data_IF_901949640742
#
_entry.id   IF_901949640742
#
_cell.length_a   1.000
_cell.length_b   1.000
_cell.length_c   1.000
_cell.angle_alpha   90.00
_cell.angle_beta   90.00
_cell.angle_gamma   90.00
#
_symmetry.space_group_name_H-M   'P 1'
#
loop_
_entity.id
_entity.type
_entity.pdbx_description
1 polymer ?
#
# COMPACT_ATOMS: atom_id res chain seq x y z
N UNK A 1 -8.66 -19.05 -3.15
CA UNK A 1 -9.13 -17.27 -3.33
C UNK A 1 -7.84 -17.01 -4.14
N UNK A 2 -7.83 -16.40 -5.32
CA UNK A 2 -6.45 -15.38 -5.64
C UNK A 2 -6.61 -14.32 -4.86
N UNK A 3 -5.20 -14.09 -3.81
CA UNK A 3 -4.87 -13.09 -3.33
C UNK A 3 -5.07 -11.47 -4.19
N UNK A 4 -6.54 -10.90 -4.20
CA UNK A 4 -6.21 -9.64 -4.64
C UNK A 4 -4.65 -8.63 -4.24
N UNK A 5 -4.22 -8.91 -2.84
CA UNK A 5 -3.03 -8.26 -2.15
C UNK A 5 -1.58 -9.42 -2.67
N UNK A 6 -0.83 -8.71 -3.28
CA UNK A 6 0.47 -9.61 -3.32
C UNK A 6 1.86 -8.70 -2.73
N UNK A 7 2.46 -9.52 -1.75
CA UNK A 7 3.78 -9.35 -1.24
C UNK A 7 4.87 -9.50 -2.47
N UNK A 8 4.84 -10.24 -3.10
CA UNK A 8 5.69 -10.86 -4.19
C UNK A 8 6.03 -9.58 -5.28
N UNK A 9 7.36 -9.23 -5.06
CA UNK A 9 7.71 -8.43 -6.37
C UNK A 9 6.78 -8.49 -7.15
N UNK A 10 5.94 -8.18 -8.54
CA UNK A 10 6.19 -8.65 -9.77
C UNK A 10 7.10 -8.15 -10.72
N UNK A 11 7.80 -8.87 -11.57
CA UNK A 11 9.09 -9.17 -12.31
C UNK A 11 9.25 -7.93 -13.27
N UNK A 12 8.25 -7.17 -13.40
CA UNK A 12 8.25 -6.18 -14.51
C UNK A 12 7.18 -5.55 -14.43
N UNK A 13 6.96 -4.69 -13.69
CA UNK A 13 5.55 -3.79 -13.29
C UNK A 13 5.00 -2.81 -14.34
N UNK A 14 6.03 -2.38 -14.84
CA UNK A 14 6.22 -1.57 -15.94
C UNK A 14 5.58 -1.61 -17.23
N UNK A 15 6.05 -3.12 -17.37
CA UNK A 15 5.65 -3.87 -18.34
C UNK A 15 3.91 -4.54 -18.18
N UNK A 16 3.67 -4.66 -16.85
CA UNK A 16 2.15 -4.99 -16.90
C UNK A 16 1.62 -3.46 -16.67
N UNK A 17 1.83 -2.46 -16.42
CA UNK A 17 1.25 -1.09 -16.89
C UNK A 17 0.90 -1.08 -18.41
N UNK A 18 2.20 -1.17 -19.38
CA UNK A 18 1.91 -1.02 -20.71
C UNK A 18 0.85 -1.62 -21.70
N UNK A 19 0.96 -3.21 -20.53
CA UNK A 19 -0.01 -4.24 -20.94
C UNK A 19 -1.50 -3.89 -20.92
N UNK A 20 -1.47 -3.10 -19.49
CA UNK A 20 -3.14 -2.51 -19.92
C UNK A 20 -3.46 -1.23 -20.25
N UNK A 21 -2.58 -0.28 -20.24
CA UNK A 21 -2.40 0.26 -21.32
C UNK A 21 -2.93 0.27 -22.87
N UNK A 22 -2.38 -0.83 -23.20
CA UNK A 22 -2.49 -1.51 -24.62
C UNK A 22 -4.10 -1.89 -24.71
N UNK A 23 -4.93 -2.15 -23.22
CA UNK A 23 -5.75 -3.26 -23.35
C UNK A 23 -7.37 -2.44 -23.79
N UNK A 24 -7.08 -1.62 -24.21
CA UNK A 24 -8.43 -0.74 -24.79
C UNK A 24 -8.67 0.75 -23.28
N UNK A 25 -9.71 1.36 -24.23
CA UNK A 25 -10.67 2.42 -22.87
C UNK A 25 -10.50 2.60 -21.73
N UNK A 26 -11.09 1.28 -21.31
CA UNK A 26 -11.55 0.58 -20.19
C UNK A 26 -10.25 0.55 -19.21
N UNK A 27 -8.95 -0.33 -20.08
CA UNK A 27 -8.10 -0.59 -19.26
C UNK A 27 -7.35 0.41 -18.75
N UNK A 28 -7.32 1.60 -19.79
CA UNK A 28 -6.61 2.62 -19.28
C UNK A 28 -6.95 3.72 -18.55
N UNK A 29 -8.17 3.59 -18.49
CA UNK A 29 -9.56 4.61 -17.54
C UNK A 29 -8.75 3.92 -16.18
N UNK A 30 -8.71 2.42 -16.12
CA UNK A 30 -8.65 1.68 -14.75
C UNK A 30 -7.20 1.70 -14.22
N UNK A 31 -6.30 1.90 -15.26
CA UNK A 31 -4.97 2.25 -14.65
C UNK A 31 -4.81 3.45 -14.46
N UNK A 32 -5.01 4.46 -15.27
CA UNK A 32 -5.34 5.73 -14.70
C UNK A 32 -6.10 6.21 -13.13
N UNK A 33 -6.84 5.57 -12.75
CA UNK A 33 -7.75 5.81 -11.35
C UNK A 33 -6.57 5.06 -10.48
N UNK A 34 -5.75 4.05 -10.60
CA UNK A 34 -5.15 3.16 -9.93
C UNK A 34 -3.86 4.13 -9.66
N UNK A 35 -3.61 4.79 -10.67
CA UNK A 35 -2.77 6.17 -10.34
C UNK A 35 -2.66 6.77 -9.70
N UNK A 36 -3.83 7.48 -10.41
CA UNK A 36 -4.16 9.31 -10.11
C UNK A 36 -5.46 9.59 -9.27
N UNK A 37 -6.50 9.10 -9.28
CA UNK A 37 -7.53 8.96 -8.45
C UNK A 37 -8.03 8.41 -7.45
N UNK A 38 -7.23 7.66 -7.20
CA UNK A 38 -7.26 6.23 -6.06
C UNK A 38 -6.00 6.15 -5.70
N UNK A 39 -4.94 7.12 -5.04
CA UNK A 39 -3.50 7.24 -5.12
C UNK A 39 -3.25 5.86 -3.91
N UNK A 40 -4.12 5.50 -3.15
CA UNK A 40 -4.17 4.53 -1.81
C UNK A 40 -4.78 3.20 -2.54
N UNK A 41 -4.82 2.86 -4.01
CA UNK A 41 -5.50 1.61 -4.05
C UNK A 41 -4.47 0.57 -4.81
N UNK A 42 -3.22 1.10 -5.26
CA UNK A 42 -2.26 0.81 -5.70
C UNK A 42 -1.10 0.22 -4.56
N UNK A 43 -0.67 0.88 -3.54
CA UNK A 43 -0.10 0.80 -2.11
C UNK A 43 -1.11 -0.37 -1.66
N UNK A 44 -2.01 -0.37 -1.40
CA UNK A 44 -3.00 -1.70 -0.88
C UNK A 44 -2.68 -2.98 -1.52
N UNK A 45 -2.63 -3.06 -3.02
CA UNK A 45 -3.07 -3.82 -3.52
C UNK A 45 -1.67 -4.58 -3.62
N UNK A 46 -0.38 -3.92 -3.52
CA UNK A 46 1.00 -4.65 -4.33
C UNK A 46 1.78 -3.82 -3.18
N UNK A 47 2.20 -4.88 -1.87
CA UNK A 47 3.32 -4.55 -1.01
C UNK A 47 4.48 -3.49 -1.19
N UNK A 48 5.28 -3.88 -2.46
CA UNK A 48 6.47 -2.94 -2.40
C UNK A 48 6.23 -1.81 -3.03
N UNK A 49 4.94 -1.05 -3.21
CA UNK A 49 4.21 0.24 -3.25
C UNK A 49 3.98 0.77 -1.72
N UNK A 50 3.63 -0.11 -0.84
CA UNK A 50 3.05 0.47 0.54
C UNK A 50 4.26 0.74 1.05
N UNK A 51 3.97 1.87 1.90
CA UNK A 51 4.78 1.92 3.47
C UNK A 51 4.77 0.75 4.44
N UNK A 52 3.90 -0.29 4.21
CA UNK A 52 3.89 -1.32 5.44
C UNK A 52 4.43 -1.88 5.44
N UNK A 53 5.52 -2.54 6.29
CA UNK A 53 6.34 -3.61 6.06
C UNK A 53 6.32 -4.97 5.97
N UNK A 54 7.08 -5.92 5.31
CA UNK A 54 6.18 -7.26 5.08
C UNK A 54 5.66 -7.89 6.42
N UNK A 55 6.65 -8.05 7.50
CA UNK A 55 6.20 -8.55 8.67
C UNK A 55 4.70 -8.20 9.14
N UNK A 56 4.11 -6.72 8.69
CA UNK A 56 3.08 -6.15 9.34
C UNK A 56 1.97 -6.69 7.78
N UNK A 57 2.48 -7.07 6.69
CA UNK A 57 1.40 -6.88 5.58
C UNK A 57 1.33 -8.79 5.67
N UNK A 58 2.27 -9.61 6.28
CA UNK A 58 1.95 -11.17 6.05
C UNK A 58 1.64 -11.82 7.48
N UNK A 59 1.24 -10.30 8.82
CA UNK A 59 1.08 -10.85 10.27
C UNK A 59 -0.60 -11.76 9.95
N UNK A 60 -1.37 -11.67 9.26
CA UNK A 60 -2.67 -12.15 9.60
C UNK A 60 -3.27 -12.37 8.05
N UNK A 61 -4.18 -13.50 7.82
CA UNK A 61 -4.81 -14.01 6.33
C UNK A 61 -5.26 -12.04 5.67
N UNK A 62 -4.89 -12.29 4.79
CA UNK A 62 -5.43 -11.16 4.19
C UNK A 62 -6.75 -10.60 3.61
N UNK A 63 -8.00 -11.96 3.99
CA UNK A 63 -9.51 -11.46 3.98
C UNK A 63 -9.59 -10.57 5.18
N UNK A 64 -8.88 -10.77 6.28
CA UNK A 64 -9.18 -10.67 7.44
C UNK A 64 -9.21 -9.10 7.79
N UNK A 65 -10.45 -8.50 8.76
CA UNK A 65 -10.64 -7.38 8.91
C UNK A 65 -9.02 -6.96 10.24
N UNK A 66 -8.34 -7.58 10.99
CA UNK A 66 -7.68 -7.23 11.87
C UNK A 66 -6.20 -7.25 11.00
N UNK A 67 -6.01 -7.82 9.22
CA UNK A 67 -4.85 -7.38 8.64
C UNK A 67 -5.48 -6.34 7.62
N UNK A 68 -6.81 -5.77 7.67
CA UNK A 68 -7.05 -4.16 7.02
C UNK A 68 -6.63 -3.12 8.11
N UNK A 69 -7.26 -3.29 9.12
CA UNK A 69 -7.10 -2.36 10.61
C UNK A 69 -5.32 -2.07 10.52
N UNK A 70 -4.49 -3.28 10.62
CA UNK A 70 -2.69 -3.02 10.96
C UNK A 70 -2.20 -2.52 10.06
N UNK A 71 -2.54 -2.78 8.73
CA UNK A 71 -2.60 -2.31 7.70
C UNK A 71 -2.47 -0.48 7.22
N UNK A 72 -4.41 -0.25 8.04
CA UNK A 72 -4.41 1.27 8.03
C UNK A 72 -3.53 2.20 8.93
N UNK A 73 -3.46 1.06 10.41
CA UNK A 73 -2.66 1.43 11.49
C UNK A 73 -1.63 2.59 10.99
N UNK A 74 -0.55 2.08 10.11
CA UNK A 74 0.67 2.16 9.31
C UNK A 74 0.34 3.32 8.71
N UNK A 75 -0.76 3.83 8.17
CA UNK A 75 -0.27 5.25 7.39
C UNK A 75 -0.96 5.87 8.16
N UNK A 76 -1.80 5.95 9.90
CA UNK A 76 -2.30 6.54 10.36
C UNK A 76 -1.21 6.79 11.40
N UNK A 77 0.25 6.02 11.62
CA UNK A 77 0.82 6.49 12.37
C UNK A 77 1.54 7.59 11.97
N UNK A 78 1.28 8.56 13.49
CA UNK A 78 2.25 9.82 13.11
C UNK A 78 1.05 11.26 12.90
N UNK A 79 -0.25 10.76 12.53
CA UNK A 79 -1.30 11.70 11.91
C UNK A 79 -1.66 12.18 13.77
N UNK A 80 -2.33 13.14 13.93
CA UNK A 80 -2.95 13.63 14.99
C UNK A 80 -2.25 13.69 16.40
N UNK A 81 -0.97 13.57 16.53
CA UNK A 81 -0.36 13.92 17.51
C UNK A 81 0.08 14.99 18.32
N UNK A 82 -0.09 15.06 19.40
CA UNK A 82 0.19 16.18 20.31
C UNK A 82 1.52 16.91 19.64
N UNK A 83 1.83 18.06 19.90
CA UNK A 83 3.14 18.19 19.96
C UNK A 83 4.88 17.36 20.30
N UNK A 84 4.14 17.04 21.83
CA UNK A 84 4.95 16.25 22.54
C UNK A 84 5.13 15.08 21.92
N UNK A 85 3.33 14.29 21.24
CA UNK A 85 3.95 13.06 20.83
C UNK A 85 4.67 12.70 19.54
N UNK A 86 4.48 14.26 18.88
CA UNK A 86 5.22 14.15 17.31
C UNK A 86 6.84 14.74 17.86
N UNK A 87 7.06 15.28 18.83
CA UNK A 87 8.31 15.08 19.13
C UNK A 87 9.09 13.81 19.30
N UNK A 88 8.29 13.19 20.36
CA UNK A 88 8.99 12.20 20.98
C UNK A 88 8.89 11.14 19.66
N UNK A 89 7.79 10.43 18.77
CA UNK A 89 7.86 9.77 17.64
C UNK A 89 9.06 10.46 16.82
N UNK A 90 9.22 11.61 15.94
CA UNK A 90 10.57 11.89 15.22
C UNK A 90 11.38 11.92 15.89
N UNK A 91 12.13 11.79 17.41
CA UNK A 91 13.23 11.38 17.86
C UNK A 91 13.70 9.44 17.86
N UNK A 92 12.30 9.23 18.06
CA UNK A 92 12.58 7.49 17.69
C UNK A 92 12.53 7.23 16.37
N UNK A 93 12.28 7.82 15.66
CA UNK A 93 12.07 7.87 14.13
C UNK A 93 13.49 7.78 13.56
N UNK A 94 14.60 8.49 13.85
CA UNK A 94 16.19 8.41 13.79
C UNK A 94 16.94 7.31 14.74
N UNK A 95 16.40 6.57 15.62
CA UNK A 95 16.61 5.34 16.41
C UNK A 95 16.19 3.75 15.80
N UNK A 96 15.07 3.64 15.01
CA UNK A 96 14.69 2.57 14.98
C UNK A 96 15.22 2.05 13.41
#
# INVERSE_FOLDING_TARGET
MLSLASSDPHPDIEMAFQLIESGGAKARAWLKDKCTGSPFALPALYQPYSFIPLDVWKASPPSSNGNEQSHRAVYRDGINLTILGGTMRGWQYDHR
#
